data_IF_904080740169
#
_entry.id   IF_904080740169
#
_cell.length_a   1.000
_cell.length_b   1.000
_cell.length_c   1.000
_cell.angle_alpha   90.00
_cell.angle_beta   90.00
_cell.angle_gamma   90.00
#
_symmetry.space_group_name_H-M   'P 1'
#
loop_
_entity.id
_entity.type
_entity.pdbx_description
1 polymer ?
#
# COMPACT_ATOMS: atom_id res chain seq x y z
N UNK A 1 38.70 38.11 -34.20
CA UNK A 1 38.20 39.25 -33.78
C UNK A 1 37.57 39.51 -32.51
N UNK A 2 38.28 40.14 -31.34
CA UNK A 2 38.75 41.42 -30.80
C UNK A 2 37.34 41.50 -30.23
N UNK A 3 37.32 41.80 -29.10
CA UNK A 3 37.85 42.69 -28.08
C UNK A 3 37.97 42.26 -26.39
N UNK A 4 38.46 42.37 -25.76
CA UNK A 4 39.17 42.62 -24.26
C UNK A 4 38.37 44.24 -24.09
N UNK A 5 37.89 44.26 -22.69
CA UNK A 5 38.56 45.37 -21.55
C UNK A 5 37.34 45.17 -20.58
N UNK A 6 38.24 44.84 -19.13
CA UNK A 6 38.83 46.05 -18.47
C UNK A 6 37.87 46.44 -17.03
N UNK A 7 38.94 46.24 -15.81
CA UNK A 7 38.50 47.33 -15.00
C UNK A 7 39.24 48.14 -14.66
N UNK A 8 38.80 49.03 -13.67
CA UNK A 8 39.52 49.56 -12.09
C UNK A 8 39.07 49.61 -10.78
N UNK A 9 39.62 48.97 -9.76
CA UNK A 9 40.03 49.54 -8.84
C UNK A 9 40.10 50.87 -8.13
N UNK A 10 40.11 50.65 -6.67
CA UNK A 10 40.66 51.78 -5.88
C UNK A 10 39.27 52.29 -5.05
N UNK A 11 38.94 52.87 -4.15
CA UNK A 11 39.73 52.77 -3.15
C UNK A 11 39.44 53.30 -1.73
N UNK A 12 39.09 53.11 -0.61
CA UNK A 12 39.63 53.99 0.63
C UNK A 12 38.99 53.66 1.63
N UNK A 13 39.98 53.51 3.04
CA UNK A 13 39.34 53.52 4.35
C UNK A 13 39.78 54.90 4.86
N UNK A 14 39.07 55.05 5.79
CA UNK A 14 39.81 55.79 6.83
C UNK A 14 39.19 55.65 8.42
N UNK A 15 40.24 54.94 9.36
CA UNK A 15 41.37 55.46 10.52
C UNK A 15 40.07 55.59 11.27
N UNK A 16 40.87 54.59 12.35
CA UNK A 16 40.75 54.71 13.59
C UNK A 16 40.75 56.14 14.33
N UNK A 17 39.61 56.28 15.58
CA UNK A 17 39.68 57.01 17.04
C UNK A 17 39.94 56.59 17.85
N UNK A 18 40.81 56.87 18.85
CA UNK A 18 40.95 56.74 20.23
C UNK A 18 40.54 56.76 21.33
N UNK A 19 41.19 55.74 22.34
CA UNK A 19 40.36 55.31 23.80
C UNK A 19 41.21 56.80 24.53
N UNK A 20 39.79 57.14 25.42
CA UNK A 20 40.48 57.48 26.65
C UNK A 20 39.71 56.71 27.69
N UNK A 21 40.27 56.06 29.05
CA UNK A 21 40.21 55.66 30.09
C UNK A 21 39.50 56.39 31.39
N UNK A 22 38.72 56.13 32.39
CA UNK A 22 38.17 56.71 33.26
C UNK A 22 37.52 55.81 34.09
N UNK A 23 36.87 55.90 35.43
CA UNK A 23 38.12 55.11 36.59
C UNK A 23 36.83 54.08 37.04
N UNK A 24 36.76 52.77 37.56
CA UNK A 24 36.83 52.14 38.19
C UNK A 24 36.16 52.79 40.47
N UNK A 25 34.57 52.24 39.46
CA UNK A 25 34.18 52.20 40.89
C UNK A 25 33.83 50.87 41.64
N UNK A 26 33.79 50.02 42.77
CA UNK A 26 33.69 48.97 43.37
C UNK A 26 32.55 49.26 43.98
N UNK A 27 31.42 48.03 43.65
CA UNK A 27 30.19 47.82 44.27
C UNK A 27 30.07 46.13 43.80
N UNK A 28 30.47 45.44 44.63
CA UNK A 28 29.66 44.25 44.97
C UNK A 28 28.59 43.90 45.58
N UNK A 29 27.73 43.49 44.55
CA UNK A 29 26.26 42.92 44.90
C UNK A 29 26.59 41.18 43.74
N UNK A 30 26.65 40.27 44.27
CA UNK A 30 26.66 39.16 44.45
C UNK A 30 25.09 38.27 44.19
N UNK A 31 24.37 38.34 43.81
CA UNK A 31 22.96 38.10 43.49
C UNK A 31 23.28 36.37 42.10
N UNK A 32 22.70 35.71 42.81
CA UNK A 32 22.86 34.07 42.74
C UNK A 32 22.02 33.93 42.14
N UNK A 33 21.89 34.41 40.57
CA UNK A 33 20.49 33.48 39.90
C UNK A 33 20.80 32.07 39.92
N UNK A 34 19.71 31.19 40.92
CA UNK A 34 20.14 30.20 40.47
C UNK A 34 18.72 30.12 39.60
N UNK A 35 18.83 29.81 37.96
CA UNK A 35 17.87 29.74 36.87
C UNK A 35 17.68 28.33 37.25
N UNK A 36 16.62 27.78 37.99
CA UNK A 36 15.34 27.16 37.61
C UNK A 36 15.07 26.78 36.59
N UNK A 37 16.28 25.26 36.05
CA UNK A 37 15.23 25.04 35.22
C UNK A 37 13.88 24.24 34.89
N UNK A 38 12.82 25.10 34.51
CA UNK A 38 11.71 24.62 34.87
C UNK A 38 12.08 23.70 33.72
N UNK A 39 11.08 21.84 33.56
CA UNK A 39 11.22 21.34 32.86
C UNK A 39 10.11 22.26 31.76
N UNK A 40 10.22 22.42 30.37
CA UNK A 40 9.53 22.54 29.33
C UNK A 40 8.31 21.68 29.62
N UNK A 41 6.90 22.58 29.52
CA UNK A 41 5.63 21.63 29.03
C UNK A 41 5.71 20.16 28.46
N UNK A 42 5.81 19.07 29.69
CA UNK A 42 5.54 18.15 28.92
C UNK A 42 4.46 18.01 28.05
N UNK A 43 4.65 17.72 26.53
CA UNK A 43 2.98 17.98 25.84
C UNK A 43 2.54 16.77 26.37
N UNK A 44 0.98 17.25 26.50
CA UNK A 44 -0.34 16.92 27.32
C UNK A 44 -0.03 15.50 27.32
N UNK A 45 -0.45 14.35 27.84
CA UNK A 45 -0.58 13.06 27.99
C UNK A 45 -2.01 12.81 27.43
N UNK A 46 -2.20 13.03 26.13
CA UNK A 46 -3.06 12.84 25.49
C UNK A 46 -4.39 11.53 26.62
N UNK A 47 -5.36 12.15 27.41
CA UNK A 47 -6.05 11.68 28.29
C UNK A 47 -6.99 10.57 27.04
N UNK A 48 -7.18 10.55 25.97
CA UNK A 48 -8.19 10.08 25.04
C UNK A 48 -7.87 8.65 24.18
N UNK A 49 -8.66 8.20 23.85
CA UNK A 49 -8.94 6.80 22.91
C UNK A 49 -7.56 7.25 21.74
N UNK A 50 -6.79 6.05 21.47
CA UNK A 50 -5.82 6.29 20.52
C UNK A 50 -6.17 6.59 18.93
N UNK A 51 -6.48 7.42 18.23
CA UNK A 51 -6.43 7.68 17.27
C UNK A 51 -5.42 6.92 16.02
N UNK A 52 -6.79 5.80 15.14
CA UNK A 52 -5.87 5.11 14.49
C UNK A 52 -6.46 5.58 12.95
N UNK A 53 -5.43 5.84 12.21
CA UNK A 53 -5.93 5.79 10.66
C UNK A 53 -5.52 4.84 9.93
N UNK A 54 -6.80 4.26 9.31
CA UNK A 54 -6.86 3.48 7.84
C UNK A 54 -6.60 3.55 6.80
N UNK A 55 -5.43 3.88 5.74
CA UNK A 55 -4.78 4.49 4.70
C UNK A 55 -4.93 3.32 3.84
N UNK A 56 -6.10 3.43 2.69
CA UNK A 56 -5.82 2.05 1.40
C UNK A 56 -5.55 2.97 0.41
N UNK A 57 -5.83 1.99 -0.57
CA UNK A 57 -5.65 2.45 -2.17
C UNK A 57 -7.27 3.01 -2.83
N UNK A 58 -7.59 2.57 -3.48
CA UNK A 58 -9.03 3.02 -3.78
C UNK A 58 -9.90 2.47 -4.06
N UNK A 59 -10.59 3.43 -3.17
CA UNK A 59 -12.39 3.32 -2.72
C UNK A 59 -12.97 3.01 -3.97
N UNK A 60 -12.53 2.94 -5.00
CA UNK A 60 -13.52 2.99 -6.24
C UNK A 60 -13.70 1.31 -6.15
N UNK A 61 -12.24 0.38 -5.82
CA UNK A 61 -12.08 -0.95 -5.94
C UNK A 61 -12.95 -1.32 -4.42
N UNK A 62 -14.48 -1.83 -5.18
CA UNK A 62 -15.17 -2.83 -3.96
C UNK A 62 -13.86 -3.43 -2.93
N UNK A 63 -13.30 -4.02 -3.32
CA UNK A 63 -12.47 -4.95 -2.41
C UNK A 63 -11.99 -3.77 -0.63
N UNK A 64 -11.62 -2.83 -1.25
CA UNK A 64 -11.38 -1.71 -0.61
C UNK A 64 -12.79 -0.98 0.56
N UNK A 65 -13.27 -1.09 -0.31
CA UNK A 65 -15.08 -0.49 0.68
C UNK A 65 -14.82 -1.45 1.31
N UNK A 66 -15.48 -2.87 1.26
CA UNK A 66 -15.28 -4.03 2.29
C UNK A 66 -14.36 -4.43 3.28
N UNK A 67 -12.97 -3.38 2.91
CA UNK A 67 -12.26 -3.68 3.73
C UNK A 67 -12.73 -2.28 4.69
N UNK A 68 -13.14 -1.09 4.36
CA UNK A 68 -13.36 0.25 4.87
C UNK A 68 -14.69 -0.33 6.01
N UNK A 69 -15.51 -0.98 5.54
CA UNK A 69 -16.83 -1.60 6.50
C UNK A 69 -16.74 -2.05 7.48
N UNK A 70 -15.56 -3.55 7.54
CA UNK A 70 -15.01 -4.14 7.97
C UNK A 70 -14.48 -3.30 9.39
N UNK A 71 -13.56 -2.44 8.73
CA UNK A 71 -12.73 -1.66 9.87
C UNK A 71 -14.20 -1.02 10.70
N UNK A 72 -14.91 0.19 10.21
CA UNK A 72 -15.88 0.66 10.67
C UNK A 72 -16.76 -0.14 11.35
N UNK A 73 -17.04 -1.42 11.17
CA UNK A 73 -17.91 -1.97 12.28
C UNK A 73 -17.29 -2.86 13.34
N UNK A 74 -15.88 -2.83 13.20
CA UNK A 74 -14.81 -3.64 14.41
C UNK A 74 -14.96 -1.96 15.06
N UNK A 75 -14.81 -0.90 14.78
CA UNK A 75 -14.24 0.40 15.53
C UNK A 75 -15.51 0.64 16.54
N UNK A 76 -16.84 0.37 15.88
CA UNK A 76 -18.69 0.83 16.26
C UNK A 76 -18.72 -0.39 17.36
N UNK A 77 -18.51 -1.48 17.49
CA UNK A 77 -18.02 -2.87 18.74
C UNK A 77 -17.30 -2.15 19.56
N UNK A 78 -16.19 -1.25 19.24
CA UNK A 78 -14.92 -0.88 20.37
C UNK A 78 -14.61 0.47 20.49
N UNK A 79 -16.44 1.15 20.49
CA UNK A 79 -16.45 2.28 20.24
C UNK A 79 -15.61 3.19 21.35
N UNK A 80 -15.36 3.15 22.54
CA UNK A 80 -14.92 3.30 23.54
C UNK A 80 -13.25 2.87 23.39
N UNK A 81 -12.72 1.58 22.60
CA UNK A 81 -11.70 1.38 22.52
C UNK A 81 -10.09 2.45 22.08
N UNK A 82 -10.64 3.27 20.81
CA UNK A 82 -10.20 3.98 19.69
C UNK A 82 -10.79 4.57 18.87
N UNK A 83 -10.47 5.32 18.23
CA UNK A 83 -11.22 6.14 17.41
C UNK A 83 -10.35 6.18 16.19
N UNK A 84 -11.33 5.90 14.62
CA UNK A 84 -11.00 5.58 13.20
C UNK A 84 -10.89 6.53 12.73
N UNK A 85 -10.12 6.57 11.67
CA UNK A 85 -9.99 7.74 10.90
C UNK A 85 -9.67 6.72 9.57
N UNK A 86 -10.70 6.79 8.30
CA UNK A 86 -10.46 5.69 6.83
C UNK A 86 -10.30 6.90 5.97
N UNK A 87 -9.37 6.63 5.11
CA UNK A 87 -9.08 7.05 3.94
C UNK A 87 -8.58 6.72 2.95
N UNK A 88 -8.58 7.00 1.30
CA UNK A 88 -8.02 5.95 0.25
C UNK A 88 -7.87 6.61 -0.86
N UNK A 89 -6.91 6.50 -1.51
CA UNK A 89 -7.26 7.14 -3.01
C UNK A 89 -7.91 6.92 -4.10
N UNK A 90 -8.32 7.84 -4.84
CA UNK A 90 -9.29 7.56 -5.96
C UNK A 90 -9.02 6.50 -6.84
N UNK A 91 -7.67 6.13 -7.09
CA UNK A 91 -7.72 5.13 -8.56
C UNK A 91 -6.24 4.51 -7.56
N UNK A 92 -5.60 2.80 -8.41
CA UNK A 92 -4.69 2.28 -7.73
C UNK A 92 -3.66 2.84 -7.94
N UNK A 93 -3.10 4.01 -8.34
CA UNK A 93 -1.96 3.90 -9.24
C UNK A 93 -1.39 6.03 -8.48
N UNK A 94 -2.33 6.75 -7.59
CA UNK A 94 -2.32 8.05 -7.31
C UNK A 94 -1.44 7.64 -6.02
N UNK A 95 -0.11 7.56 -6.31
CA UNK A 95 0.80 7.70 -4.64
C UNK A 95 1.40 9.27 -4.40
N UNK A 96 1.31 9.97 -5.19
CA UNK A 96 0.87 11.50 -4.65
C UNK A 96 0.20 12.13 -3.49
N UNK A 97 -1.17 11.38 -3.86
CA UNK A 97 -2.12 11.61 -2.99
C UNK A 97 -2.06 10.73 -2.15
N UNK A 98 -1.46 9.56 -1.98
CA UNK A 98 -1.50 8.29 -0.65
C UNK A 98 -0.22 9.24 0.10
N UNK A 99 0.39 9.67 -0.49
CA UNK A 99 1.81 10.47 0.19
C UNK A 99 1.10 11.49 1.69
N UNK A 100 0.37 11.99 0.58
CA UNK A 100 -0.54 13.72 0.73
C UNK A 100 -1.65 13.08 2.03
N UNK A 101 -2.27 11.86 2.13
CA UNK A 101 -2.90 11.72 3.56
C UNK A 101 -2.54 10.87 4.37
N UNK A 102 -0.94 10.41 4.21
CA UNK A 102 -0.13 9.86 5.64
C UNK A 102 0.08 11.54 5.75
N UNK A 103 0.71 12.31 5.52
CA UNK A 103 1.04 13.59 6.09
C UNK A 103 -0.63 13.94 6.66
N UNK A 104 -1.09 14.41 6.20
CA UNK A 104 -2.36 14.91 7.12
C UNK A 104 -3.32 13.70 7.85
N UNK A 105 -2.88 12.41 8.08
CA UNK A 105 -2.96 11.78 9.21
C UNK A 105 -1.90 11.92 10.18
N UNK A 106 -0.82 12.57 9.89
CA UNK A 106 0.68 12.81 11.13
C UNK A 106 -0.12 14.50 11.27
N UNK A 107 -0.28 14.88 10.77
CA UNK A 107 -1.16 16.32 11.08
C UNK A 107 -2.41 16.07 12.06
N UNK A 108 -3.67 15.50 11.74
CA UNK A 108 -4.28 14.98 12.55
C UNK A 108 -3.88 14.42 14.21
N UNK A 109 -2.61 13.97 14.55
CA UNK A 109 -2.16 13.56 15.51
C UNK A 109 -2.56 12.24 15.82
N UNK A 110 -2.52 11.26 14.96
CA UNK A 110 -2.75 9.83 14.82
C UNK A 110 -1.70 9.00 15.79
N UNK A 111 -2.22 8.03 16.05
CA UNK A 111 -0.97 7.08 17.02
C UNK A 111 -0.36 6.22 16.08
N UNK A 112 -1.47 5.62 15.56
CA UNK A 112 -0.95 4.21 14.65
C UNK A 112 -1.64 4.80 13.11
N UNK A 113 -0.66 4.49 11.97
CA UNK A 113 -1.48 4.31 10.36
C UNK A 113 -1.65 3.21 10.02
N UNK A 114 -2.34 2.26 9.84
CA UNK A 114 -2.65 1.35 8.84
C UNK A 114 -2.56 1.45 7.78
N UNK A 115 -1.91 0.81 7.02
CA UNK A 115 -1.52 1.30 5.46
C UNK A 115 -1.70 0.02 4.52
N UNK A 116 -2.31 -0.14 3.28
CA UNK A 116 -2.31 -0.66 2.24
C UNK A 116 -1.35 0.50 1.28
N UNK A 117 -0.08 -0.33 1.14
CA UNK A 117 0.32 0.86 0.08
C UNK A 117 -0.05 0.63 -1.12
N UNK A 118 -0.02 1.27 -2.08
CA UNK A 118 -0.16 1.26 -3.60
C UNK A 118 1.16 1.38 -4.41
N UNK A 119 2.59 1.26 -3.80
CA UNK A 119 3.03 0.69 -4.67
C UNK A 119 4.07 0.32 -3.24
N UNK A 120 5.64 -0.34 -3.48
CA UNK A 120 6.21 -1.56 -2.10
C UNK A 120 7.66 -0.18 -1.78
N UNK A 121 7.45 0.42 -2.24
CA UNK A 121 8.63 1.29 -2.27
C UNK A 121 8.45 3.03 -1.64
N UNK A 122 7.57 3.18 -2.47
CA UNK A 122 7.74 4.90 -2.47
C UNK A 122 6.86 5.51 -1.69
N UNK A 123 6.00 4.73 -0.94
CA UNK A 123 5.07 5.56 0.51
C UNK A 123 6.87 5.44 1.77
N UNK A 124 7.61 4.50 1.79
CA UNK A 124 8.46 4.40 2.83
C UNK A 124 9.02 5.53 3.02
N UNK A 125 9.75 6.79 2.57
CA UNK A 125 10.21 8.08 2.67
C UNK A 125 9.18 8.50 3.97
N UNK A 126 8.03 8.69 3.39
CA UNK A 126 6.60 9.23 4.26
C UNK A 126 6.76 8.81 5.30
N UNK A 127 6.23 7.09 5.18
CA UNK A 127 5.82 6.61 6.66
C UNK A 127 7.13 6.42 7.52
N UNK A 128 8.53 6.63 6.99
CA UNK A 128 10.10 6.23 7.46
C UNK A 128 9.92 8.01 8.88
N UNK A 129 9.31 9.08 8.05
CA UNK A 129 8.88 10.71 8.70
C UNK A 129 8.17 10.43 9.90
N UNK A 130 6.42 9.62 9.57
CA UNK A 130 5.79 9.29 10.31
C UNK A 130 6.18 8.98 11.64
N UNK A 131 7.32 7.48 11.50
CA UNK A 131 7.67 6.98 12.72
C UNK A 131 8.87 7.81 13.15
N UNK A 132 9.39 8.60 12.45
CA UNK A 132 10.22 9.76 13.49
C UNK A 132 9.30 10.40 14.24
N UNK A 133 8.50 10.57 14.21
CA UNK A 133 7.68 11.53 14.69
C UNK A 133 6.58 10.39 15.72
N UNK A 134 6.96 9.09 16.04
CA UNK A 134 6.02 8.75 16.95
C UNK A 134 4.92 7.76 16.37
N UNK A 135 4.72 8.04 15.31
CA UNK A 135 3.40 7.38 14.52
C UNK A 135 3.68 6.27 14.66
N UNK A 136 2.74 4.86 14.85
CA UNK A 136 3.35 3.31 14.34
C UNK A 136 3.02 3.33 12.86
N UNK A 137 3.61 2.60 12.26
CA UNK A 137 3.41 2.14 10.96
C UNK A 137 3.12 0.04 11.26
N UNK A 138 1.84 0.48 10.65
CA UNK A 138 1.24 -1.37 10.29
C UNK A 138 0.51 -1.29 8.88
N UNK A 139 1.62 -2.23 7.83
CA UNK A 139 1.53 -2.59 6.65
C UNK A 139 0.65 -3.76 6.30
N UNK A 140 -0.43 -3.79 5.53
CA UNK A 140 -1.15 -4.65 5.00
C UNK A 140 -1.49 -4.41 3.96
N UNK A 141 -2.04 -5.54 3.36
CA UNK A 141 -2.27 -5.77 2.01
C UNK A 141 -1.33 -6.14 1.02
N UNK A 142 -0.54 -4.94 0.77
CA UNK A 142 0.69 -4.99 -0.43
C UNK A 142 1.64 -4.84 0.79
N UNK A 143 2.86 -5.63 0.66
CA UNK A 143 3.69 -5.71 1.52
C UNK A 143 4.89 -4.84 0.69
N UNK A 144 5.36 -3.89 2.02
CA UNK A 144 6.70 -2.93 1.71
C UNK A 144 7.99 -3.84 1.44
N UNK A 145 8.75 -2.88 0.61
CA UNK A 145 9.70 -3.92 0.29
C UNK A 145 10.96 -3.56 0.94
N UNK A 146 11.01 -4.95 1.27
CA UNK A 146 12.27 -5.50 2.91
C UNK A 146 13.49 -5.11 2.70
N UNK A 147 14.14 -4.82 1.64
CA UNK A 147 15.31 -3.93 1.75
C UNK A 147 15.44 -2.30 1.14
N UNK A 148 14.31 -1.73 0.95
CA UNK A 148 13.95 -0.01 1.39
C UNK A 148 13.79 0.09 2.51
N UNK A 149 13.07 -0.79 3.02
CA UNK A 149 12.64 -0.91 4.80
C UNK A 149 13.81 -0.48 5.58
N UNK A 150 14.80 -1.80 5.10
CA UNK A 150 15.96 -1.78 6.20
C UNK A 150 16.69 -0.59 5.52
N UNK A 151 16.94 -0.11 4.62
CA UNK A 151 17.70 0.80 4.23
C UNK A 151 16.96 2.15 5.42
N UNK A 152 16.11 2.53 4.96
CA UNK A 152 15.53 3.63 5.65
C UNK A 152 15.49 3.20 7.08
N UNK A 153 15.50 2.05 7.86
CA UNK A 153 15.46 2.01 9.56
C UNK A 153 14.09 1.98 9.53
N UNK A 154 12.75 1.74 9.18
CA UNK A 154 11.36 1.79 9.24
C UNK A 154 10.89 0.37 9.63
N UNK A 155 10.28 0.40 11.07
CA UNK A 155 9.83 -1.09 11.23
C UNK A 155 8.31 -0.56 11.08
N UNK A 156 7.58 -1.70 9.94
CA UNK A 156 6.10 -1.39 9.65
C UNK A 156 5.84 -3.12 8.92
N UNK A 157 5.80 -3.69 10.84
CA UNK A 157 5.25 -5.37 10.14
C UNK A 157 4.06 -5.36 9.26
N UNK A 158 4.19 -6.49 8.30
CA UNK A 158 3.20 -6.82 7.40
C UNK A 158 1.99 -7.51 8.22
N UNK A 159 0.93 -7.34 8.34
CA UNK A 159 -0.54 -8.31 8.18
C UNK A 159 -1.14 -8.36 6.75
N UNK A 160 -0.97 -9.64 6.34
CA UNK A 160 -1.77 -9.84 4.92
C UNK A 160 -1.57 -11.07 4.65
N UNK A 161 -2.06 -12.00 3.21
CA UNK A 161 -2.15 -13.32 2.95
C UNK A 161 -0.90 -13.70 2.64
N UNK A 162 -0.66 -14.86 2.12
CA UNK A 162 0.52 -15.53 1.08
C UNK A 162 0.02 -15.24 -0.01
N UNK A 163 0.16 -14.12 -1.12
CA UNK A 163 -0.34 -13.92 -1.83
C UNK A 163 0.15 -15.23 -3.34
N UNK A 164 1.12 -15.40 -3.40
CA UNK A 164 1.89 -16.63 -4.46
C UNK A 164 1.16 -18.33 -3.97
N UNK A 165 0.99 -18.31 -2.39
CA UNK A 165 0.10 -19.38 -2.13
C UNK A 165 -1.48 -19.36 -2.47
N UNK A 166 -2.14 -18.41 -2.58
CA UNK A 166 -3.11 -17.81 -2.76
C UNK A 166 -3.47 -17.95 -4.37
N UNK A 167 -2.75 -17.19 -5.30
CA UNK A 167 -2.96 -17.54 -6.36
C UNK A 167 -2.59 -18.92 -7.27
N UNK A 168 -1.33 -19.34 -6.36
CA UNK A 168 -1.18 -20.80 -7.10
C UNK A 168 -2.45 -21.95 -6.53
N UNK A 169 -2.83 -21.87 -5.40
CA UNK A 169 -4.19 -22.39 -5.45
C UNK A 169 -5.28 -22.29 -6.54
N UNK A 170 -5.47 -20.67 -7.02
CA UNK A 170 -6.33 -20.76 -7.61
C UNK A 170 -6.04 -21.10 -9.11
N UNK A 171 -4.80 -21.04 -9.89
CA UNK A 171 -4.14 -21.59 -10.61
C UNK A 171 -4.40 -23.09 -10.63
N UNK A 172 -4.02 -23.81 -9.84
CA UNK A 172 -4.44 -25.19 -9.88
C UNK A 172 -5.85 -25.74 -9.93
N UNK A 173 -6.62 -24.73 -9.30
CA UNK A 173 -8.13 -25.23 -9.73
C UNK A 173 -8.18 -24.99 -11.37
N UNK A 174 -8.05 -23.82 -12.16
CA UNK A 174 -7.57 -24.22 -13.17
C UNK A 174 -7.34 -24.73 -14.19
N UNK A 175 -6.16 -24.98 -13.71
CA UNK A 175 -5.52 -26.27 -14.24
C UNK A 175 -6.05 -27.78 -14.70
N UNK A 176 -6.83 -28.10 -13.86
CA UNK A 176 -7.82 -28.92 -14.30
C UNK A 176 -8.75 -29.10 -14.96
N UNK A 177 -9.45 -27.89 -15.46
CA UNK A 177 -9.63 -27.40 -16.53
C UNK A 177 -9.21 -27.63 -18.11
N UNK A 178 -8.10 -27.32 -18.00
CA UNK A 178 -7.19 -27.48 -18.66
C UNK A 178 -6.52 -28.84 -19.63
N UNK A 179 -5.71 -28.89 -21.09
CA UNK A 179 -4.82 -29.80 -21.42
C UNK A 179 -3.26 -29.35 -20.86
N UNK A 180 -2.42 -30.04 -21.04
CA UNK A 180 -0.62 -29.96 -21.02
C UNK A 180 -0.75 -29.14 -22.65
N UNK A 181 -0.07 -28.30 -22.81
CA UNK A 181 0.20 -27.25 -23.98
C UNK A 181 -1.15 -26.14 -24.08
N UNK A 182 -1.74 -25.84 -23.44
CA UNK A 182 -2.89 -24.58 -23.88
C UNK A 182 -2.14 -23.96 -23.28
N UNK A 183 -2.51 -22.59 -24.33
CA UNK A 183 -2.17 -21.43 -24.26
C UNK A 183 -2.79 -20.76 -22.92
N UNK A 184 -2.10 -20.25 -22.03
CA UNK A 184 -2.70 -19.22 -21.24
C UNK A 184 -1.63 -18.22 -20.61
N UNK A 185 -2.82 -16.33 -20.77
CA UNK A 185 -2.30 -15.73 -20.14
C UNK A 185 -2.28 -15.11 -19.02
N UNK A 186 -1.37 -14.45 -18.13
CA UNK A 186 -1.61 -13.56 -17.08
C UNK A 186 -1.95 -12.02 -17.16
N UNK A 187 -2.93 -11.27 -16.64
CA UNK A 187 -3.52 -9.94 -16.17
C UNK A 187 -2.84 -10.04 -14.79
N UNK A 188 -1.65 -9.29 -14.86
CA UNK A 188 -0.94 -8.49 -13.36
C UNK A 188 -1.58 -7.28 -13.11
N UNK A 189 -1.37 -7.10 -11.76
CA UNK A 189 -1.72 -5.67 -11.61
C UNK A 189 -0.71 -4.53 -11.16
N UNK A 190 -0.67 -3.60 -10.80
CA UNK A 190 0.71 -2.60 -10.68
C UNK A 190 2.21 -3.44 -10.54
N UNK A 191 2.89 -3.24 -11.61
CA UNK A 191 3.99 -4.00 -11.28
C UNK A 191 5.27 -3.73 -10.44
N UNK A 192 5.17 -2.68 -9.82
CA UNK A 192 6.43 -2.34 -8.73
C UNK A 192 4.85 -2.53 -7.21
N UNK A 193 4.06 -3.34 -7.47
CA UNK A 193 3.54 -3.83 -6.62
C UNK A 193 3.75 -5.63 -5.63
N UNK A 194 4.46 -5.47 -4.41
CA UNK A 194 4.68 -7.00 -3.83
C UNK A 194 3.48 -8.25 -4.45
N UNK A 195 2.38 -7.91 -4.30
CA UNK A 195 1.15 -8.53 -4.09
C UNK A 195 1.09 -8.97 -5.67
N UNK A 196 1.13 -7.87 -6.48
CA UNK A 196 1.24 -8.55 -7.80
C UNK A 196 2.19 -9.18 -8.73
N UNK A 197 3.80 -8.87 -7.88
CA UNK A 197 4.52 -10.40 -8.42
C UNK A 197 4.17 -11.22 -7.68
N UNK A 198 4.17 -11.25 -6.75
CA UNK A 198 3.63 -12.88 -5.88
C UNK A 198 2.41 -13.62 -6.71
N UNK A 199 1.42 -13.08 -7.04
CA UNK A 199 0.33 -13.18 -7.24
C UNK A 199 0.37 -14.14 -8.98
N UNK A 200 1.31 -13.08 -9.88
CA UNK A 200 2.05 -13.27 -10.84
C UNK A 200 2.79 -14.96 -10.56
N UNK A 201 3.91 -14.85 -9.94
CA UNK A 201 4.46 -16.08 -9.41
C UNK A 201 3.57 -17.55 -9.11
N UNK A 202 3.10 -16.90 -8.17
CA UNK A 202 1.83 -18.20 -8.01
C UNK A 202 0.90 -18.78 -9.28
N UNK A 203 0.22 -17.70 -9.87
CA UNK A 203 -0.29 -18.87 -11.08
C UNK A 203 1.09 -19.17 -12.31
N UNK A 204 1.95 -18.58 -12.30
CA UNK A 204 3.31 -19.04 -13.11
C UNK A 204 3.84 -20.81 -12.90
N UNK A 205 3.94 -20.72 -11.47
CA UNK A 205 4.24 -21.88 -10.90
C UNK A 205 3.48 -22.82 -11.27
N UNK A 206 1.80 -22.70 -10.82
CA UNK A 206 0.70 -23.03 -11.11
C UNK A 206 0.46 -24.05 -12.86
N UNK A 207 0.87 -23.00 -13.24
CA UNK A 207 0.28 -23.24 -15.19
C UNK A 207 1.95 -24.02 -15.49
N UNK A 208 2.94 -23.97 -14.46
CA UNK A 208 4.34 -24.06 -15.08
C UNK A 208 3.78 -25.58 -14.60
N UNK A 209 3.28 -26.29 -13.62
CA UNK A 209 3.49 -27.49 -12.93
C UNK A 209 2.22 -28.53 -13.76
N UNK A 210 1.70 -27.61 -14.55
CA UNK A 210 0.47 -28.13 -15.43
C UNK A 210 0.71 -28.47 -16.43
N UNK A 211 1.82 -27.59 -17.26
CA UNK A 211 2.44 -27.85 -18.34
C UNK A 211 1.88 -27.10 -19.81
N UNK A 212 0.96 -25.96 -18.87
CA UNK A 212 1.22 -25.17 -20.26
C UNK A 212 1.32 -24.04 -20.43
N UNK A 213 1.08 -23.41 -21.62
CA UNK A 213 1.98 -22.34 -22.05
C UNK A 213 1.40 -20.82 -21.84
N UNK A 214 2.22 -20.42 -20.76
CA UNK A 214 2.31 -18.46 -20.94
C UNK A 214 2.75 -17.88 -21.50
N UNK A 215 1.26 -17.54 -23.01
CA UNK A 215 1.77 -17.01 -23.61
C UNK A 215 1.46 -15.39 -23.57
N UNK A 216 1.62 -14.59 -22.91
CA UNK A 216 1.16 -13.28 -22.49
C UNK A 216 1.56 -12.90 -21.09
N UNK A 217 1.95 -12.05 -20.24
CA UNK A 217 2.07 -11.50 -19.02
C UNK A 217 1.54 -9.91 -19.41
N UNK A 218 0.60 -9.34 -18.85
CA UNK A 218 0.57 -7.81 -19.22
C UNK A 218 -0.46 -7.22 -18.12
N UNK A 219 0.24 -5.86 -17.86
CA UNK A 219 -0.39 -5.06 -16.68
C UNK A 219 -1.50 -4.44 -16.60
N UNK A 220 -2.85 -4.77 -16.15
CA UNK A 220 -4.38 -4.36 -16.18
C UNK A 220 -4.11 -3.03 -14.93
N UNK A 221 -3.63 -3.02 -14.09
CA UNK A 221 -3.45 -1.89 -12.87
C UNK A 221 -4.29 -2.32 -11.94
N UNK A 222 -4.75 -3.09 -11.69
CA UNK A 222 -6.03 -3.46 -10.89
C UNK A 222 -7.09 -2.67 -11.30
N UNK A 223 -7.29 -2.19 -12.77
CA UNK A 223 -8.46 -1.66 -13.18
C UNK A 223 -9.02 -2.34 -13.97
N UNK A 224 -10.49 -2.56 -13.90
CA UNK A 224 -11.28 -3.10 -14.75
C UNK A 224 -11.42 -2.76 -16.34
N UNK A 225 -11.33 -1.59 -16.69
CA UNK A 225 -10.92 -0.66 -17.99
C UNK A 225 -10.16 -1.21 -19.04
N UNK A 226 -9.07 -1.19 -17.90
CA UNK A 226 -7.69 -1.28 -18.46
C UNK A 226 -7.37 -2.66 -18.72
N UNK A 227 -8.02 -3.78 -17.88
CA UNK A 227 -7.71 -5.39 -17.52
C UNK A 227 -8.81 -5.74 -19.12
N UNK A 228 -9.46 -4.76 -19.25
CA UNK A 228 -10.72 -4.92 -20.58
C UNK A 228 -10.19 -5.17 -22.00
N UNK A 229 -9.33 -3.36 -21.90
CA UNK A 229 -8.37 -3.36 -23.09
C UNK A 229 -7.14 -4.35 -23.56
N UNK A 230 -6.94 -4.38 -22.63
CA UNK A 230 -5.57 -5.62 -22.19
C UNK A 230 -6.15 -7.47 -22.59
N UNK A 231 -7.08 -7.55 -22.37
CA UNK A 231 -7.70 -9.00 -22.24
C UNK A 231 -8.14 -9.17 -23.86
N UNK A 232 -8.97 -8.06 -24.61
CA UNK A 232 -8.85 -7.60 -25.88
C UNK A 232 -7.60 -7.86 -26.68
N UNK A 233 -6.43 -7.34 -26.25
CA UNK A 233 -5.29 -7.36 -27.06
C UNK A 233 -4.96 -8.92 -27.26
N UNK A 234 -4.86 -9.28 -26.17
CA UNK A 234 -4.29 -11.01 -25.62
C UNK A 234 -5.52 -11.73 -26.76
N UNK A 235 -6.35 -11.57 -26.40
CA UNK A 235 -7.34 -12.44 -27.14
C UNK A 235 -7.25 -12.17 -28.93
N UNK A 236 -6.70 -11.37 -29.10
CA UNK A 236 -6.60 -10.85 -31.06
C UNK A 236 -5.37 -11.66 -31.05
N UNK A 237 -4.08 -11.31 -30.13
CA UNK A 237 -2.62 -11.49 -30.46
C UNK A 237 -2.60 -12.91 -30.65
N UNK A 238 -3.03 -13.81 -29.65
CA UNK A 238 -3.13 -15.26 -29.45
C UNK A 238 -4.50 -15.80 -29.33
N UNK A 239 -5.30 -16.35 -30.55
CA UNK A 239 -6.64 -16.55 -30.91
C UNK A 239 -6.55 -18.01 -30.24
N UNK A 240 -5.40 -18.54 -29.48
CA UNK A 240 -5.92 -20.01 -29.16
C UNK A 240 -5.77 -20.04 -27.50
N UNK A 241 -5.72 -19.26 -27.06
CA UNK A 241 -5.76 -18.75 -25.60
C UNK A 241 -7.15 -19.10 -25.45
N UNK A 242 -6.62 -19.72 -24.04
CA UNK A 242 -7.52 -20.98 -23.40
C UNK A 242 -8.11 -20.37 -21.81
N UNK A 243 -7.03 -19.71 -21.37
CA UNK A 243 -7.51 -18.66 -20.01
C UNK A 243 -7.02 -17.48 -19.72
N UNK A 244 -7.76 -16.82 -18.94
CA UNK A 244 -6.87 -15.91 -18.98
C UNK A 244 -6.55 -15.74 -16.85
N UNK A 245 -5.82 -15.41 -16.39
CA UNK A 245 -5.59 -15.37 -15.00
C UNK A 245 -5.37 -14.02 -14.39
N UNK A 246 -6.02 -13.59 -13.80
CA UNK A 246 -6.32 -12.12 -13.41
C UNK A 246 -5.94 -12.13 -12.27
N UNK A 247 -4.93 -11.01 -11.68
CA UNK A 247 -4.41 -11.15 -10.12
C UNK A 247 -5.48 -10.55 -9.24
N UNK A 248 -6.57 -10.07 -9.64
CA UNK A 248 -7.64 -9.54 -8.68
C UNK A 248 -9.25 -9.57 -9.95
N UNK A 249 -10.02 -9.30 -8.96
CA UNK A 249 -11.33 -9.65 -9.42
C UNK A 249 -11.95 -8.79 -10.49
N UNK A 250 -11.26 -6.94 -10.16
CA UNK A 250 -12.03 -5.88 -10.91
C UNK A 250 -11.34 -6.65 -12.56
N UNK A 251 -10.03 -7.02 -12.65
CA UNK A 251 -9.12 -7.36 -13.54
C UNK A 251 -10.23 -8.80 -13.98
N UNK A 252 -10.95 -9.46 -13.67
CA UNK A 252 -11.40 -10.53 -13.66
C UNK A 252 -12.67 -10.04 -14.58
N UNK A 253 -13.30 -9.23 -14.26
CA UNK A 253 -14.78 -8.41 -14.20
C UNK A 253 -14.44 -7.77 -16.22
N UNK A 254 -13.13 -6.90 -16.38
CA UNK A 254 -12.84 -6.50 -17.55
C UNK A 254 -12.55 -7.85 -18.47
N UNK A 255 -11.97 -8.47 -17.80
CA UNK A 255 -11.68 -9.59 -18.92
C UNK A 255 -12.57 -10.72 -19.25
N UNK A 256 -13.46 -10.88 -18.60
CA UNK A 256 -15.09 -11.44 -18.42
C UNK A 256 -15.72 -10.56 -19.48
N UNK A 257 -15.98 -9.05 -20.18
CA UNK A 257 -16.29 -8.30 -20.53
C UNK A 257 -15.40 -8.68 -22.16
N UNK A 258 -14.50 -8.74 -22.19
CA UNK A 258 -13.58 -8.62 -23.48
C UNK A 258 -13.68 -10.25 -24.15
N UNK A 259 -13.88 -11.35 -23.19
CA UNK A 259 -13.90 -12.62 -23.77
C UNK A 259 -15.50 -12.84 -24.28
N UNK A 260 -16.72 -11.92 -23.12
CA UNK A 260 -17.94 -12.10 -24.07
C UNK A 260 -17.76 -11.37 -25.34
N UNK A 261 -17.46 -10.30 -25.52
CA UNK A 261 -17.66 -9.45 -26.88
C UNK A 261 -16.89 -9.86 -27.64
N UNK A 262 -15.60 -10.60 -27.72
CA UNK A 262 -14.45 -11.72 -28.49
C UNK A 262 -15.93 -12.62 -29.30
N UNK A 263 -16.76 -13.45 -28.48
CA UNK A 263 -17.77 -14.18 -28.46
C UNK A 263 -17.26 -15.32 -27.91
N UNK A 264 -16.06 -15.49 -27.08
CA UNK A 264 -15.17 -16.66 -26.91
C UNK A 264 -15.93 -17.28 -25.47
N UNK A 265 -17.28 -16.81 -24.80
CA UNK A 265 -17.77 -17.19 -23.49
C UNK A 265 -17.75 -18.98 -23.35
N UNK A 266 -17.26 -19.50 -22.56
CA UNK A 266 -17.59 -20.41 -22.22
C UNK A 266 -16.25 -21.55 -23.18
N UNK A 267 -15.49 -20.45 -23.69
CA UNK A 267 -13.59 -21.14 -24.84
C UNK A 267 -12.81 -20.89 -23.87
N UNK A 268 -12.60 -19.38 -23.01
CA UNK A 268 -11.93 -18.93 -22.41
C UNK A 268 -12.33 -19.07 -21.32
N UNK A 269 -11.64 -20.10 -20.18
CA UNK A 269 -11.70 -19.73 -18.80
C UNK A 269 -11.10 -18.55 -18.27
N UNK A 270 -11.68 -17.99 -17.23
CA UNK A 270 -11.42 -16.92 -16.58
C UNK A 270 -11.09 -17.53 -14.70
N UNK A 271 -10.11 -16.78 -14.26
CA UNK A 271 -10.15 -16.92 -12.68
C UNK A 271 -9.60 -15.44 -12.30
N UNK A 272 -10.07 -15.10 -10.68
CA UNK A 272 -9.61 -13.90 -10.15
C UNK A 272 -9.01 -14.02 -8.62
N UNK A 273 -8.88 -13.29 -8.30
CA UNK A 273 -8.85 -13.34 -6.32
C UNK A 273 -9.55 -11.73 -5.60
N UNK A 274 -9.89 -12.23 -4.94
CA UNK A 274 -10.31 -10.90 -3.72
C UNK A 274 -11.40 -11.25 -3.25
N UNK A 275 -12.20 -12.10 -4.38
CA UNK A 275 -14.06 -12.66 -3.90
C UNK A 275 -14.75 -11.50 -3.72
N UNK A 276 -14.96 -10.59 -4.54
CA UNK A 276 -16.02 -9.25 -4.35
C UNK A 276 -17.43 -9.42 -4.63
N UNK A 277 -17.84 -8.98 -4.23
CA UNK A 277 -19.46 -9.09 -4.51
C UNK A 277 -19.94 -9.99 -6.18
N UNK A 278 -19.25 -8.45 -6.66
CA UNK A 278 -19.41 -8.45 -8.70
C UNK A 278 -18.86 -9.08 -8.81
N UNK A 279 -18.48 -10.14 -8.26
CA UNK A 279 -18.07 -11.73 -9.52
C UNK A 279 -18.66 -12.91 -8.84
N UNK A 280 -19.41 -12.86 -8.01
CA UNK A 280 -20.66 -14.26 -7.55
C UNK A 280 -21.69 -14.24 -8.54
N UNK A 281 -21.76 -13.59 -9.00
CA UNK A 281 -22.84 -13.67 -10.63
C UNK A 281 -22.25 -14.70 -11.22
N UNK A 282 -20.87 -14.04 -11.82
CA UNK A 282 -19.77 -14.81 -12.68
C UNK A 282 -20.00 -16.35 -12.13
N UNK A 283 -19.41 -16.87 -10.94
CA UNK A 283 -19.03 -18.04 -10.70
C UNK A 283 -20.21 -18.25 -10.59
N UNK A 284 -21.22 -18.07 -10.38
CA UNK A 284 -22.44 -19.01 -10.25
C UNK A 284 -22.95 -19.57 -11.80
N UNK A 285 -23.06 -18.94 -12.72
CA UNK A 285 -22.91 -18.92 -14.46
C UNK A 285 -21.59 -19.83 -15.11
N UNK A 286 -20.59 -19.62 -14.19
CA UNK A 286 -19.36 -20.33 -14.72
C UNK A 286 -18.19 -19.61 -15.29
N UNK A 287 -19.13 -17.83 -16.29
CA UNK A 287 -17.99 -17.06 -16.29
C UNK A 287 -16.69 -16.81 -15.69
N UNK A 288 -16.80 -16.82 -14.55
CA UNK A 288 -15.45 -17.12 -13.22
C UNK A 288 -14.98 -18.70 -13.08
N UNK A 289 -14.03 -19.16 -13.10
CA UNK A 289 -13.56 -20.58 -12.80
C UNK A 289 -13.51 -20.69 -11.15
N UNK A 290 -12.96 -19.56 -10.57
CA UNK A 290 -12.69 -19.53 -9.10
C UNK A 290 -11.99 -18.11 -8.90
N UNK A 291 -12.00 -17.83 -8.04
CA UNK A 291 -11.24 -16.12 -7.12
C UNK A 291 -10.94 -17.09 -6.03
N UNK A 292 -9.83 -16.47 -5.03
CA UNK A 292 -9.05 -16.45 -3.56
C UNK A 292 -10.02 -15.44 -2.91
N UNK A 293 -10.05 -15.65 -1.87
CA UNK A 293 -11.01 -14.76 -0.57
C UNK A 293 -9.64 -14.58 0.27
N UNK A 294 -9.38 -13.20 0.44
CA UNK A 294 -8.13 -13.21 1.09
C UNK A 294 -9.04 -12.50 2.47
N UNK A 295 -10.60 -12.63 2.58
CA UNK A 295 -11.27 -11.73 3.85
C UNK A 295 -11.13 -10.70 3.67
N UNK A 296 -11.10 -9.70 2.79
CA UNK A 296 -11.05 -8.21 3.10
C UNK A 296 -11.43 -7.14 4.00
N UNK A 297 -12.94 -8.09 4.33
CA UNK A 297 -13.28 -7.09 5.80
C UNK A 297 -12.73 -7.32 7.06
N UNK A 298 -11.95 -8.37 6.89
CA UNK A 298 -10.78 -8.99 7.64
C UNK A 298 -9.45 -7.91 7.92
N UNK A 299 -9.02 -8.14 6.87
CA UNK A 299 -7.30 -7.91 6.58
C UNK A 299 -7.39 -6.82 7.19
N UNK A 300 -8.31 -5.68 7.38
CA UNK A 300 -7.95 -4.03 8.35
C UNK A 300 -8.40 -4.33 9.41
N UNK A 301 -9.00 -5.08 9.99
CA UNK A 301 -9.58 -5.59 11.29
C UNK A 301 -7.97 -6.10 12.36
N UNK A 302 -7.40 -6.79 11.45
CA UNK A 302 -5.91 -7.71 11.86
C UNK A 302 -4.98 -6.72 12.26
N UNK A 303 -4.88 -5.82 10.86
CA UNK A 303 -3.78 -4.63 11.17
C UNK A 303 -4.17 -3.41 12.20
N UNK A 304 -5.21 -3.03 12.53
CA UNK A 304 -6.14 -2.25 13.30
C UNK A 304 -5.74 -2.87 15.01
N UNK A 305 -6.21 -3.98 14.92
CA UNK A 305 -5.61 -5.25 16.16
C UNK A 305 -4.48 -4.73 16.51
N UNK A 306 -3.64 -5.52 15.57
CA UNK A 306 -2.03 -5.77 16.16
C UNK A 306 -1.66 -4.04 16.17
N UNK A 307 -2.03 -2.72 15.57
CA UNK A 307 -1.46 -1.62 16.21
C UNK A 307 -1.83 -1.26 17.10
N UNK A 308 -3.42 -1.61 18.29
CA UNK A 308 -4.08 -1.00 19.23
C UNK A 308 -3.09 -2.03 20.68
N UNK A 309 -2.59 -3.39 20.27
CA UNK A 309 -1.97 -4.25 21.12
C UNK A 309 -0.69 -3.68 21.17
N UNK A 310 -0.01 -3.44 19.97
CA UNK A 310 1.31 -2.45 20.04
C UNK A 310 1.25 -1.52 21.15
N UNK A 311 0.22 -0.67 20.58
CA UNK A 311 -0.15 0.68 21.48
C UNK A 311 0.21 0.70 22.72
N UNK A 312 -0.77 -0.18 23.38
CA UNK A 312 -1.10 -0.64 24.61
C UNK A 312 -0.31 -1.28 25.77
N UNK A 313 0.26 -2.57 25.01
CA UNK A 313 1.13 -3.73 25.64
C UNK A 313 2.47 -3.05 25.32
N UNK A 314 3.19 -2.45 24.69
CA UNK A 314 4.32 -2.16 24.04
C UNK A 314 4.87 -4.09 23.29
N UNK A 315 4.24 -4.39 22.65
CA UNK A 315 4.12 -5.61 22.53
C UNK A 315 5.43 -5.09 21.32
N UNK A 316 6.31 -6.16 20.70
CA UNK A 316 7.27 -6.71 19.94
C UNK A 316 6.25 -6.57 18.71
N UNK A 317 6.80 -5.19 17.26
CA UNK A 317 6.06 -5.76 16.32
C UNK A 317 6.57 -7.16 15.75
N UNK A 318 5.75 -7.84 15.08
CA UNK A 318 6.16 -9.10 14.06
C UNK A 318 4.77 -9.28 12.66
N UNK A 319 5.65 -9.77 11.73
CA UNK A 319 4.76 -10.17 10.25
C UNK A 319 3.76 -10.89 11.14
N UNK A 320 2.17 -10.68 10.54
CA UNK A 320 1.14 -11.58 10.45
C UNK A 320 0.45 -11.96 9.79
N UNK A 321 0.55 -13.56 9.02
CA UNK A 321 -0.45 -13.97 8.36
C UNK A 321 -1.59 -14.25 8.01
N UNK A 322 -2.59 -13.79 7.20
CA UNK A 322 -3.94 -13.74 7.10
C UNK A 322 -4.22 -14.91 5.98
N UNK A 323 -5.50 -15.57 6.61
CA UNK A 323 -6.09 -16.55 5.62
C UNK A 323 -6.33 -16.43 4.57
N UNK A 324 -6.34 -17.05 3.48
CA UNK A 324 -6.93 -16.98 2.23
C UNK A 324 -7.46 -18.56 1.67
N UNK A 325 -9.00 -18.15 1.19
CA UNK A 325 -9.58 -19.93 0.87
C UNK A 325 -9.95 -19.24 -0.79
N UNK A 326 -9.69 -20.44 -1.34
CA UNK A 326 -10.22 -20.82 -2.73
C UNK A 326 -11.96 -21.07 -2.82
N UNK A 327 -12.88 -19.74 -3.47
CA UNK A 327 -13.30 -20.17 -3.66
C UNK A 327 -13.93 -20.27 -5.28
N UNK A 328 -15.00 -21.46 -5.48
CA UNK A 328 -15.39 -21.66 -6.88
C UNK A 328 -16.99 -21.66 -6.83
N UNK A 329 -17.83 -22.24 -7.78
CA UNK A 329 -19.36 -22.46 -7.50
C UNK A 329 -19.75 -23.27 -6.52
#
# INVERSE_FOLDING_TARGET
>A
MYETARRPTNSAFPAAMSLKPLPRLLAACLVLLSTSCKPGPSAPASTGRPKVALVMKSLANEFFQTMAEGAKKHQAAHANGYELIVNGIKNETDLAEQVGLVEQMMAQGVQAVVIAPADSKALVPVLRRAQADGVLVINIDNKLDVETLKEARLVAPFVGPDNRAGARAVGEVLAKKLQAGDEVAILEGVTTAFNSQQRRAGFEDAMKTAGMKVVAVQSGQWEMEKANGVAAGILAAHPNVRALLCANDNMALGAAAAVQAAGKTGQVQIVGFDNIAAVRPLLADGRLLATADQHGDQLAVFGIEAALKILKDKATPADQQTPVDVVTK
#
